data_IF_246487499394
#
_entry.id   IF_246487499394
#
_cell.length_a   1.000
_cell.length_b   1.000
_cell.length_c   1.000
_cell.angle_alpha   90.00
_cell.angle_beta   90.00
_cell.angle_gamma   90.00
#
_symmetry.space_group_name_H-M   'P 1'
#
loop_
_entity.id
_entity.type
_entity.pdbx_description
1 polymer ?
#
# COMPACT_ATOMS: atom_id res chain seq x y z
N UNK A 1 7.22 -11.37 11.72
CA UNK A 1 7.31 -10.11 11.82
C UNK A 1 7.69 -9.88 10.53
N UNK A 2 8.18 -10.60 9.13
CA UNK A 2 9.43 -10.53 8.07
C UNK A 2 7.86 -10.38 7.23
N UNK A 3 6.63 -11.01 6.77
CA UNK A 3 5.43 -10.73 5.99
C UNK A 3 5.43 -9.43 5.43
N UNK A 4 5.18 -8.29 6.63
CA UNK A 4 5.22 -6.90 6.21
C UNK A 4 5.96 -6.16 4.82
N UNK A 5 7.29 -6.63 5.15
CA UNK A 5 8.36 -6.13 4.54
C UNK A 5 8.36 -6.70 3.54
N UNK A 6 8.41 -7.81 3.37
CA UNK A 6 8.47 -9.19 1.91
C UNK A 6 6.98 -8.10 1.14
N UNK A 7 6.13 -8.21 1.95
CA UNK A 7 5.23 -7.66 0.86
C UNK A 7 5.09 -6.23 0.29
N UNK A 8 5.97 -4.88 1.18
CA UNK A 8 5.93 -3.80 0.87
C UNK A 8 7.12 -4.00 0.15
N UNK A 9 8.05 -4.78 0.08
CA UNK A 9 9.08 -4.94 -0.99
C UNK A 9 8.91 -5.37 -2.63
N UNK A 10 7.98 -6.26 -2.30
CA UNK A 10 7.04 -6.75 -3.88
C UNK A 10 6.60 -5.39 -4.50
N UNK A 11 5.53 -4.57 -3.74
CA UNK A 11 4.77 -3.31 -3.86
C UNK A 11 5.30 -2.76 -4.27
N UNK A 12 6.77 -2.00 -3.74
CA UNK A 12 7.46 -1.02 -4.08
C UNK A 12 8.86 -1.75 -5.73
N UNK A 13 8.85 -2.93 -5.85
CA UNK A 13 9.90 -2.92 -6.82
C UNK A 13 8.67 -3.85 -7.85
N UNK A 14 7.60 -4.09 -7.98
CA UNK A 14 6.94 -4.67 -9.27
C UNK A 14 6.57 -2.84 -9.92
N UNK A 15 6.97 -3.56 -11.31
CA UNK A 15 6.89 -2.15 -12.25
C UNK A 15 5.15 -2.37 -13.43
N UNK A 16 4.81 -3.27 -12.69
CA UNK A 16 3.35 -4.03 -13.05
C UNK A 16 2.17 -4.47 -12.36
N UNK A 17 0.53 -4.32 -12.39
CA UNK A 17 0.07 -4.91 -11.35
C UNK A 17 -0.27 -6.25 -11.50
N UNK A 18 0.13 -6.82 -12.96
CA UNK A 18 0.53 -8.09 -12.77
C UNK A 18 1.60 -8.65 -12.28
N UNK A 19 2.93 -8.14 -11.87
CA UNK A 19 3.81 -8.60 -11.51
C UNK A 19 3.60 -8.44 -10.14
N UNK A 20 3.01 -7.59 -9.75
CA UNK A 20 2.52 -7.67 -8.60
C UNK A 20 2.13 -8.58 -7.89
N UNK A 21 1.01 -9.17 -8.56
CA UNK A 21 -0.03 -10.14 -8.77
C UNK A 21 0.52 -11.57 -8.26
N UNK A 22 0.93 -12.05 -9.62
CA UNK A 22 2.17 -12.64 -9.69
C UNK A 22 3.04 -12.85 -8.24
N UNK A 23 4.29 -11.91 -8.11
CA UNK A 23 5.06 -11.68 -6.73
C UNK A 23 4.54 -12.16 -5.54
N UNK A 24 3.38 -11.74 -4.85
CA UNK A 24 2.10 -12.12 -3.85
C UNK A 24 1.84 -13.53 -3.79
N UNK A 25 1.47 -13.61 -4.97
CA UNK A 25 1.16 -15.40 -5.19
C UNK A 25 2.09 -16.15 -5.07
N UNK A 26 3.39 -15.95 -5.64
CA UNK A 26 4.63 -17.00 -5.33
C UNK A 26 5.29 -16.73 -3.95
N UNK A 27 4.93 -15.55 -3.25
CA UNK A 27 5.62 -15.55 -2.13
C UNK A 27 4.91 -16.03 -0.69
N UNK A 28 3.56 -16.97 -1.40
CA UNK A 28 3.17 -18.06 -0.08
C UNK A 28 2.37 -16.84 1.09
N UNK A 29 2.89 -16.10 1.34
CA UNK A 29 2.65 -14.82 2.22
C UNK A 29 0.68 -14.81 1.99
N UNK A 30 0.64 -14.96 3.27
CA UNK A 30 -1.37 -15.06 3.83
C UNK A 30 -1.33 -13.82 4.21
N UNK A 31 -2.30 -13.01 2.75
CA UNK A 31 -3.01 -11.79 3.06
C UNK A 31 -4.47 -11.60 4.35
N UNK A 32 -3.88 -11.12 5.28
CA UNK A 32 -4.84 -11.12 6.57
C UNK A 32 -5.23 -9.09 7.10
N UNK A 33 -6.58 -9.04 6.88
CA UNK A 33 -6.26 -7.60 7.41
C UNK A 33 -5.46 -7.00 8.03
N UNK A 34 -4.93 -7.65 9.24
CA UNK A 34 -3.90 -6.84 10.01
C UNK A 34 -2.30 -6.92 9.57
N UNK A 35 -1.71 -7.39 8.00
CA UNK A 35 -0.85 -7.33 7.15
C UNK A 35 -1.16 -6.20 6.73
N UNK A 36 -2.40 -6.09 5.93
CA UNK A 36 -2.35 -5.23 4.60
C UNK A 36 -2.38 -4.04 5.63
N UNK A 37 -3.18 -3.95 6.63
CA UNK A 37 -3.22 -2.68 7.50
C UNK A 37 -1.72 -1.89 7.95
N UNK A 38 -1.09 -2.62 8.22
CA UNK A 38 0.45 -2.20 8.62
C UNK A 38 1.14 -1.91 7.33
N UNK A 39 0.99 -2.65 5.98
CA UNK A 39 1.87 -2.41 4.76
C UNK A 39 1.55 -0.87 4.60
N UNK A 40 0.10 -0.91 4.39
CA UNK A 40 -0.88 0.47 4.08
C UNK A 40 -0.48 1.75 4.90
N UNK A 41 -0.36 0.89 6.50
CA UNK A 41 0.27 2.44 7.32
C UNK A 41 1.61 2.49 6.94
N UNK A 42 2.25 1.88 6.69
CA UNK A 42 4.09 1.65 6.45
C UNK A 42 4.09 2.95 5.28
N UNK A 43 3.07 2.76 3.96
CA UNK A 43 2.96 3.66 2.87
C UNK A 43 2.73 4.79 3.19
N UNK A 44 1.81 5.35 4.21
CA UNK A 44 1.51 6.33 4.51
C UNK A 44 2.63 7.30 5.09
N UNK A 45 3.30 6.59 5.96
CA UNK A 45 4.38 7.13 6.66
C UNK A 45 5.68 7.35 6.39
N UNK A 46 6.05 6.29 4.68
CA UNK A 46 7.22 6.02 4.20
C UNK A 46 7.43 7.13 3.28
N UNK A 47 5.93 7.49 2.32
CA UNK A 47 6.21 8.67 1.29
C UNK A 47 5.94 7.38 0.21
N UNK A 48 5.32 6.20 0.57
CA UNK A 48 5.55 5.43 -1.05
C UNK A 48 4.19 5.48 -1.95
N UNK A 49 4.78 5.18 -3.17
CA UNK A 49 3.52 5.41 -4.34
C UNK A 49 2.18 5.23 -3.79
N UNK A 50 1.47 5.93 -3.47
CA UNK A 50 -0.08 5.83 -3.34
C UNK A 50 -0.55 4.86 -4.69
N UNK A 51 -0.33 5.26 -6.04
CA UNK A 51 -0.86 3.93 -6.83
C UNK A 51 -0.26 2.64 -6.43
N UNK A 52 0.99 2.36 -6.30
CA UNK A 52 0.87 0.85 -5.94
C UNK A 52 0.10 0.60 -4.82
N UNK A 53 -0.01 1.31 -3.45
CA UNK A 53 -0.84 1.14 -2.38
C UNK A 53 -2.00 1.07 -2.42
N UNK A 54 -2.80 1.94 -4.10
CA UNK A 54 -4.15 1.46 -4.44
C UNK A 54 -4.08 0.05 -5.29
N UNK A 55 -2.79 -0.28 -6.09
CA UNK A 55 -2.93 -1.57 -6.54
C UNK A 55 -2.79 -2.94 -5.63
N UNK A 56 -2.32 -2.51 -4.83
CA UNK A 56 -2.63 -3.47 -3.37
C UNK A 56 -3.67 -3.59 -2.78
N UNK A 57 -5.00 -2.64 -2.70
CA UNK A 57 -5.94 -2.61 -2.05
C UNK A 57 -7.13 -3.05 -3.21
N UNK A 58 -7.05 -2.49 -4.33
CA UNK A 58 -7.92 -3.49 -5.54
C UNK A 58 -7.53 -4.85 -5.64
N UNK A 59 -6.40 -5.86 -5.29
CA UNK A 59 -5.85 -6.68 -5.78
C UNK A 59 -6.53 -7.97 -4.73
N UNK A 60 -6.41 -7.50 -2.62
CA UNK A 60 -7.25 -7.90 -2.14
C UNK A 60 -8.57 -7.42 -2.07
N UNK A 61 -8.94 -6.58 -2.51
CA UNK A 61 -10.32 -6.73 -2.54
C UNK A 61 -11.44 -7.66 -3.38
N UNK A 62 -10.22 -7.87 -4.63
CA UNK A 62 -11.06 -9.00 -5.40
C UNK A 62 -10.43 -10.53 -4.65
N UNK A 63 -9.85 -10.95 -3.70
CA UNK A 63 -9.84 -12.20 -3.19
C UNK A 63 -10.95 -12.51 -2.40
N UNK A 64 -11.59 -13.55 -2.50
CA UNK A 64 -13.06 -14.27 -1.66
C UNK A 64 -12.91 -14.68 -0.14
N UNK A 65 -13.69 -13.97 0.19
CA UNK A 65 -13.26 -13.70 1.56
C UNK A 65 -12.50 -12.68 2.74
N UNK A 66 -12.29 -11.91 1.79
CA UNK A 66 -11.12 -10.65 1.98
C UNK A 66 -11.68 -9.40 1.79
N UNK A 67 -12.02 -8.71 3.25
CA UNK A 67 -12.57 -7.92 3.41
C UNK A 67 -11.85 -6.27 3.99
N UNK A 68 -11.74 -5.38 3.26
CA UNK A 68 -11.01 -4.15 3.92
C UNK A 68 -11.79 -3.46 5.03
N UNK A 69 -10.70 -3.37 6.01
CA UNK A 69 -11.08 -2.61 7.25
C UNK A 69 -11.33 -1.28 7.29
N UNK A 70 -12.16 -0.66 7.80
CA UNK A 70 -12.17 1.09 7.96
C UNK A 70 -10.71 1.74 7.92
N UNK A 71 -9.44 1.27 8.59
CA UNK A 71 -8.41 1.61 8.85
C UNK A 71 -7.49 1.24 7.54
N UNK A 72 -7.86 0.33 7.28
CA UNK A 72 -7.07 0.00 5.35
C UNK A 72 -7.39 1.27 4.71
N UNK A 73 -8.89 1.58 4.53
CA UNK A 73 -9.64 2.43 3.70
C UNK A 73 -9.21 3.75 4.39
N UNK A 74 -8.84 4.07 5.29
CA UNK A 74 -8.50 5.72 5.91
C UNK A 74 -6.80 5.63 5.34
N UNK A 75 -6.05 4.34 5.58
CA UNK A 75 -4.42 4.78 5.13
C UNK A 75 -4.57 4.82 4.03
N UNK A 76 -4.80 4.51 3.26
CA UNK A 76 -5.31 4.53 1.60
C UNK A 76 -5.71 6.17 1.22
N UNK A 77 -6.86 6.31 1.59
CA UNK A 77 -7.39 7.81 1.58
C UNK A 77 -6.25 8.44 1.82
N UNK A 78 -5.52 8.69 3.29
CA UNK A 78 -4.31 9.61 3.15
C UNK A 78 -3.11 9.34 2.13
N UNK A 79 -3.03 8.07 2.22
CA UNK A 79 -2.09 8.36 1.11
C UNK A 79 -2.26 9.03 0.02
N UNK A 80 -2.89 8.93 -0.48
CA UNK A 80 -3.59 9.66 -1.90
C UNK A 80 -3.74 11.19 -1.45
N UNK A 81 -3.97 11.42 -0.10
CA UNK A 81 -3.95 12.81 0.17
C UNK A 81 -2.54 13.80 0.42
N UNK A 82 -1.80 12.62 1.06
CA UNK A 82 -0.65 13.16 1.45
C UNK A 82 0.33 13.24 0.58
N UNK A 83 -0.09 12.82 -1.04
CA UNK A 83 0.90 13.33 -1.92
C UNK A 83 0.18 15.00 -2.36
N UNK A 84 -1.14 15.15 -2.18
CA UNK A 84 -1.36 16.81 -2.28
C UNK A 84 -1.04 17.29 -1.06
N UNK A 85 -0.34 17.05 0.10
CA UNK A 85 -0.36 17.74 1.11
C UNK A 85 1.28 17.33 1.18
N UNK A 86 1.68 16.66 0.53
CA UNK A 86 3.44 16.76 0.17
C UNK A 86 3.69 17.42 -0.85
N UNK A 87 2.65 18.11 -1.71
CA UNK A 87 3.18 19.07 -2.55
C UNK A 87 3.32 20.45 -2.19
N UNK A 88 2.68 20.35 -0.77
CA UNK A 88 2.43 22.04 -0.22
C UNK A 88 4.02 22.07 0.71
N UNK A 89 5.12 21.10 1.26
CA UNK A 89 5.90 21.70 1.17
C UNK A 89 6.94 21.99 0.42
N UNK A 90 6.46 21.73 -1.06
CA UNK A 90 7.76 22.53 -1.78
C UNK A 90 7.20 23.70 -2.31
N UNK A 91 5.76 23.95 -1.81
CA UNK A 91 5.46 25.94 -2.13
C UNK A 91 5.46 26.59 -0.65
N UNK A 92 5.49 25.44 0.15
CA UNK A 92 6.08 26.16 1.63
C UNK A 92 7.56 25.77 1.94
N UNK A 93 8.45 26.18 1.45
CA UNK A 93 10.00 26.05 1.68
C UNK A 93 10.11 27.63 1.27
N UNK A 94 9.54 28.69 1.81
CA UNK A 94 9.97 30.12 1.59
C UNK A 94 9.67 30.93 2.40
N UNK A 95 10.41 30.06 3.92
CA UNK A 95 10.28 31.13 4.66
C UNK A 95 11.64 30.36 5.75
#
# INVERSE_FOLDING_TARGET
MLGMEVVYRIITSSSSPEDLKQSINSSGIFLDNNLIDKVLKRFRFGHGKPLQALELFKFTANRKGFYHTPNSLWNLLECSRSWFLCLIPVLSMHC
#
